data_IF_876052154082
#
_entry.id   IF_876052154082
#
_cell.length_a   1.000
_cell.length_b   1.000
_cell.length_c   1.000
_cell.angle_alpha   90.00
_cell.angle_beta   90.00
_cell.angle_gamma   90.00
#
_symmetry.space_group_name_H-M   'P 1'
#
loop_
_entity.id
_entity.type
_entity.pdbx_description
1 polymer ?
#
# COMPACT_ATOMS: atom_id res chain seq x y z
N UNK A 1 50.43 68.74 37.41
CA UNK A 1 49.83 67.75 36.83
C UNK A 1 48.68 67.31 36.63
N UNK A 2 48.20 66.92 35.74
CA UNK A 2 46.59 66.64 35.97
C UNK A 2 47.05 65.44 35.41
N UNK A 3 45.96 64.32 36.23
CA UNK A 3 45.97 62.79 35.98
C UNK A 3 44.88 62.66 34.94
N UNK A 4 45.48 62.23 33.96
CA UNK A 4 44.98 61.13 32.67
C UNK A 4 44.56 60.00 32.90
N UNK A 5 44.35 59.47 33.58
CA UNK A 5 44.33 58.01 33.81
C UNK A 5 42.29 57.72 33.75
N UNK A 6 41.94 58.44 34.26
CA UNK A 6 40.54 58.31 34.70
C UNK A 6 39.64 57.96 32.91
N UNK A 7 39.92 58.47 32.21
CA UNK A 7 39.06 57.91 30.67
C UNK A 7 40.00 56.92 30.37
N UNK A 8 41.22 56.58 29.84
CA UNK A 8 41.62 55.78 29.24
C UNK A 8 41.53 53.90 29.86
N UNK A 9 41.49 54.21 31.07
CA UNK A 9 40.83 53.18 31.87
C UNK A 9 39.64 52.67 31.13
N UNK A 10 38.40 53.54 31.01
CA UNK A 10 37.10 53.10 30.62
C UNK A 10 37.13 52.99 29.45
N UNK A 11 37.95 53.76 28.50
CA UNK A 11 38.04 53.24 27.37
C UNK A 11 38.37 51.60 27.12
N UNK A 12 39.47 51.27 27.92
CA UNK A 12 40.33 49.92 27.99
C UNK A 12 39.30 48.83 28.35
N UNK A 13 38.21 49.01 29.82
CA UNK A 13 37.10 48.88 30.50
C UNK A 13 35.97 48.01 29.46
N UNK A 14 35.93 49.18 28.93
CA UNK A 14 34.60 49.40 27.50
C UNK A 14 34.97 48.03 26.40
N UNK A 15 36.50 48.14 25.82
CA UNK A 15 36.78 47.16 24.67
C UNK A 15 36.82 46.07 25.17
N UNK A 16 37.44 45.96 26.61
CA UNK A 16 37.66 44.46 27.14
C UNK A 16 35.94 44.30 27.21
N UNK A 17 34.95 44.84 27.73
CA UNK A 17 33.77 44.38 27.70
C UNK A 17 33.00 44.21 26.24
N UNK A 18 33.39 44.80 25.77
CA UNK A 18 32.73 44.21 24.30
C UNK A 18 33.29 43.43 23.80
N UNK A 19 34.69 43.04 23.63
CA UNK A 19 35.09 42.08 23.35
C UNK A 19 34.65 40.68 24.02
N UNK A 20 34.27 40.68 25.49
CA UNK A 20 33.65 39.97 26.19
C UNK A 20 32.00 39.40 26.03
N UNK A 21 31.19 40.32 25.08
CA UNK A 21 30.07 40.09 24.63
C UNK A 21 29.89 38.87 23.64
N UNK A 22 29.65 37.73 24.32
CA UNK A 22 28.98 36.94 24.10
C UNK A 22 27.93 36.82 23.18
N UNK A 23 27.57 37.20 22.38
CA UNK A 23 26.39 37.06 21.69
C UNK A 23 25.59 35.65 21.58
N UNK A 24 24.84 35.31 22.63
CA UNK A 24 24.05 33.87 22.85
C UNK A 24 23.44 34.25 21.22
N UNK A 25 23.83 33.15 20.38
CA UNK A 25 22.97 32.29 19.68
C UNK A 25 21.55 31.94 19.79
N UNK A 26 21.06 31.64 18.79
CA UNK A 26 20.00 30.63 19.17
C UNK A 26 20.13 29.28 18.69
N UNK A 27 20.09 28.32 19.42
CA UNK A 27 19.91 27.07 19.43
C UNK A 27 18.71 26.19 18.98
N UNK A 28 19.01 25.05 18.21
CA UNK A 28 17.96 24.27 17.48
C UNK A 28 17.62 22.91 18.15
N UNK A 29 16.93 22.14 18.47
CA UNK A 29 16.61 20.88 18.85
C UNK A 29 15.51 20.39 17.94
N UNK A 30 15.96 19.52 16.95
CA UNK A 30 15.02 18.67 16.04
C UNK A 30 15.35 17.51 15.90
N UNK A 31 14.02 16.45 15.97
CA UNK A 31 13.86 14.90 15.73
C UNK A 31 12.93 15.02 14.25
N UNK A 32 14.21 14.29 13.36
CA UNK A 32 13.23 13.37 12.08
C UNK A 32 13.25 11.96 12.21
N UNK A 33 11.75 11.49 12.28
CA UNK A 33 11.50 10.08 12.07
C UNK A 33 10.62 10.25 11.29
N UNK A 34 11.16 8.50 10.06
CA UNK A 34 11.14 8.23 8.91
C UNK A 34 10.74 6.78 9.06
N UNK A 35 9.78 6.41 8.82
CA UNK A 35 8.87 4.79 9.06
C UNK A 35 8.60 5.06 7.10
N UNK A 36 8.79 3.56 6.92
CA UNK A 36 9.30 3.36 5.23
C UNK A 36 8.46 1.69 4.96
N UNK A 37 7.22 1.71 4.96
CA UNK A 37 6.98 0.38 4.27
C UNK A 37 7.52 -0.31 3.34
N UNK A 38 7.79 -1.81 2.96
CA UNK A 38 8.46 -2.89 2.14
C UNK A 38 7.32 -3.10 1.86
N UNK A 39 7.34 -3.54 0.24
CA UNK A 39 7.10 -4.73 -0.81
C UNK A 39 7.13 -5.90 0.12
N UNK A 40 5.98 -6.57 0.09
CA UNK A 40 6.12 -8.21 0.60
C UNK A 40 5.19 -8.16 1.93
N UNK A 41 5.89 -9.23 2.64
CA UNK A 41 5.59 -9.30 3.96
C UNK A 41 6.62 -9.26 5.08
N UNK A 42 7.63 -7.78 4.63
CA UNK A 42 8.71 -7.21 5.08
C UNK A 42 8.39 -6.56 6.33
N UNK A 43 8.97 -6.39 7.41
CA UNK A 43 8.63 -5.42 8.15
C UNK A 43 8.88 -3.82 8.23
N UNK A 44 8.34 -3.02 8.15
CA UNK A 44 8.31 -1.39 7.85
C UNK A 44 9.60 -0.94 8.74
N UNK A 45 10.20 -0.47 7.94
CA UNK A 45 11.97 0.06 8.79
C UNK A 45 11.56 1.75 9.19
N UNK A 46 11.93 2.07 10.37
CA UNK A 46 11.82 2.93 11.33
C UNK A 46 13.30 3.33 11.45
N UNK A 47 13.23 4.95 10.98
CA UNK A 47 14.66 6.01 12.03
C UNK A 47 14.42 6.73 12.31
N UNK A 48 15.14 7.37 13.15
CA UNK A 48 14.86 8.82 13.80
C UNK A 48 16.35 9.37 14.29
N UNK A 49 16.43 10.29 13.77
CA UNK A 49 17.72 11.19 13.54
C UNK A 49 17.50 12.20 14.50
N UNK A 50 18.03 13.07 15.48
CA UNK A 50 18.36 14.07 16.59
C UNK A 50 19.12 14.68 16.16
N UNK A 51 19.16 16.42 16.21
CA UNK A 51 20.17 17.27 15.81
C UNK A 51 19.90 17.97 16.56
N UNK A 52 21.16 18.42 17.21
CA UNK A 52 21.26 20.05 17.64
C UNK A 52 22.17 21.25 16.77
N UNK A 53 21.56 21.90 16.59
CA UNK A 53 21.53 22.76 15.30
C UNK A 53 21.27 22.09 14.01
N UNK A 54 22.52 22.25 13.30
CA UNK A 54 22.66 21.58 11.82
C UNK A 54 23.66 19.95 12.35
N UNK A 55 24.17 19.45 13.49
CA UNK A 55 24.80 18.45 13.49
C UNK A 55 24.25 17.77 14.77
N UNK A 56 23.65 16.57 14.06
CA UNK A 56 23.78 14.71 14.71
C UNK A 56 24.09 14.41 15.03
N UNK A 57 23.28 14.30 16.54
CA UNK A 57 23.71 13.91 18.15
C UNK A 57 23.56 12.32 18.19
N UNK A 58 22.26 11.71 17.77
CA UNK A 58 21.87 10.50 18.22
C UNK A 58 21.59 9.81 16.53
N UNK A 59 21.06 8.76 16.58
CA UNK A 59 20.30 7.89 15.39
C UNK A 59 19.80 6.67 16.30
N UNK A 60 18.52 5.98 15.72
CA UNK A 60 18.15 4.96 16.16
C UNK A 60 18.00 4.21 14.40
N UNK A 61 18.07 3.13 14.00
CA UNK A 61 17.90 1.99 13.14
C UNK A 61 16.96 1.28 13.80
N UNK A 62 15.68 0.69 13.22
CA UNK A 62 14.95 -0.81 13.37
C UNK A 62 15.34 -2.00 12.43
N UNK A 63 16.54 -1.49 11.67
CA UNK A 63 16.97 -3.03 10.90
C UNK A 63 18.32 -3.13 11.39
N UNK A 64 19.26 -2.11 12.13
CA UNK A 64 19.82 -2.46 13.00
C UNK A 64 19.74 -4.25 13.68
N UNK A 65 21.20 -4.89 13.17
CA UNK A 65 21.22 -5.98 14.09
C UNK A 65 20.68 -6.53 15.59
N UNK A 66 20.89 -5.31 16.02
CA UNK A 66 20.75 -4.81 17.93
C UNK A 66 20.18 -3.17 17.73
N UNK A 67 19.13 -3.15 17.79
CA UNK A 67 18.48 -1.92 17.55
C UNK A 67 18.26 -1.42 18.88
N UNK A 68 19.17 -0.27 19.26
CA UNK A 68 19.59 0.73 20.18
C UNK A 68 19.98 2.15 19.10
N UNK A 69 19.51 2.92 20.40
CA UNK A 69 20.05 4.56 19.97
C UNK A 69 21.69 4.68 20.06
N UNK A 70 22.20 5.05 19.15
CA UNK A 70 23.34 5.62 19.33
C UNK A 70 24.18 6.71 18.62
N UNK A 71 24.85 7.36 19.41
CA UNK A 71 25.46 8.38 19.78
C UNK A 71 26.07 9.14 18.55
N UNK A 72 26.09 10.08 17.62
CA UNK A 72 26.58 10.55 17.05
C UNK A 72 27.77 11.58 16.75
N UNK A 73 27.80 12.18 18.28
CA UNK A 73 28.63 13.38 18.71
C UNK A 73 29.61 13.00 19.81
N UNK A 74 30.79 13.21 20.24
CA UNK A 74 31.46 12.59 21.55
C UNK A 74 31.08 13.75 22.79
N UNK A 75 30.05 14.54 22.52
CA UNK A 75 29.74 15.18 24.02
C UNK A 75 28.43 14.46 24.36
N UNK A 76 27.76 13.74 23.59
CA UNK A 76 26.41 12.84 24.25
C UNK A 76 26.94 11.52 25.26
N UNK A 77 28.23 11.07 23.92
CA UNK A 77 28.22 9.80 25.10
C UNK A 77 28.89 9.83 26.44
N UNK A 78 28.92 11.13 27.03
CA UNK A 78 28.71 11.08 28.65
C UNK A 78 27.95 11.32 29.50
N UNK A 79 26.39 10.85 28.53
CA UNK A 79 25.41 10.46 29.24
C UNK A 79 25.55 8.96 29.58
N UNK A 80 24.84 8.60 31.13
CA UNK A 80 24.72 7.85 31.44
C UNK A 80 24.11 6.08 30.75
N UNK A 81 24.05 5.14 31.68
CA UNK A 81 23.17 4.02 30.59
C UNK A 81 21.45 4.31 30.65
N UNK A 82 21.18 4.55 31.85
CA UNK A 82 19.82 4.68 32.06
C UNK A 82 18.94 5.54 31.04
N UNK A 83 19.91 6.73 30.46
CA UNK A 83 19.79 7.82 29.35
C UNK A 83 19.05 6.82 28.47
N UNK A 84 20.49 6.09 27.47
CA UNK A 84 20.19 5.42 26.89
C UNK A 84 19.63 3.74 26.65
N UNK A 85 19.12 3.82 27.77
CA UNK A 85 18.18 2.41 27.90
C UNK A 85 17.04 3.37 27.58
N UNK A 86 16.52 4.18 28.44
CA UNK A 86 15.24 4.72 28.18
C UNK A 86 14.84 5.35 26.71
N UNK A 87 15.90 6.08 26.25
CA UNK A 87 16.03 6.57 25.00
C UNK A 87 15.54 5.45 23.76
N UNK A 88 16.22 4.68 24.28
CA UNK A 88 15.89 3.09 23.23
C UNK A 88 14.87 2.67 23.13
N UNK A 89 14.53 2.44 24.34
CA UNK A 89 12.90 2.08 24.71
C UNK A 89 12.43 2.83 23.88
N UNK A 90 12.14 4.38 23.95
CA UNK A 90 11.32 5.22 23.57
C UNK A 90 10.92 4.93 21.89
N UNK A 91 12.18 5.40 21.47
CA UNK A 91 13.15 4.44 19.57
C UNK A 91 11.86 3.24 19.07
N UNK A 92 12.11 2.28 20.08
CA UNK A 92 11.41 1.05 19.81
C UNK A 92 9.81 0.94 20.04
N UNK A 93 9.27 1.92 20.73
CA UNK A 93 7.81 2.31 21.41
C UNK A 93 7.77 2.85 19.69
N UNK A 94 8.26 3.96 19.57
CA UNK A 94 7.43 4.86 18.43
C UNK A 94 7.82 3.23 17.05
N UNK A 95 9.21 2.40 16.96
CA UNK A 95 9.15 2.13 15.64
C UNK A 95 7.68 1.34 15.91
N UNK A 96 7.21 0.43 16.69
CA UNK A 96 6.04 -0.19 17.04
C UNK A 96 4.54 0.87 16.60
N UNK A 97 4.71 1.97 16.41
CA UNK A 97 3.22 2.37 16.66
C UNK A 97 3.44 2.54 15.18
N UNK A 98 4.53 3.17 14.64
CA UNK A 98 4.41 3.65 12.96
C UNK A 98 4.17 2.29 12.54
N UNK A 99 4.49 1.30 12.73
CA UNK A 99 4.47 0.15 12.50
C UNK A 99 3.03 0.05 11.91
N UNK A 100 2.10 -0.43 13.16
CA UNK A 100 0.89 -0.03 13.34
C UNK A 100 0.19 1.06 12.52
N UNK A 101 0.91 1.86 12.00
CA UNK A 101 -0.14 3.44 11.14
C UNK A 101 0.09 2.88 10.12
N UNK A 102 1.20 2.42 9.63
CA UNK A 102 1.70 1.86 8.23
C UNK A 102 0.70 0.95 8.12
N UNK A 103 0.77 -0.07 8.64
CA UNK A 103 -0.06 -1.12 8.04
C UNK A 103 -2.06 -0.85 7.86
N UNK A 104 -2.10 -0.01 9.03
CA UNK A 104 -3.40 0.67 9.30
C UNK A 104 -3.71 1.74 7.71
N UNK A 105 -2.47 2.50 7.31
CA UNK A 105 -2.57 3.23 6.14
C UNK A 105 -2.53 2.35 4.78
N UNK A 106 -1.59 1.27 4.50
CA UNK A 106 -1.66 0.60 3.54
C UNK A 106 -3.05 -0.21 3.60
N UNK A 107 -3.78 -1.05 4.50
CA UNK A 107 -5.01 -1.86 4.39
C UNK A 107 -6.11 -0.42 3.56
N UNK A 108 -6.22 1.09 4.68
CA UNK A 108 -6.97 1.71 3.76
C UNK A 108 -6.96 1.93 2.66
N UNK A 109 -6.04 2.51 2.18
CA UNK A 109 -5.34 2.58 0.76
C UNK A 109 -5.37 1.12 -0.64
N UNK A 110 -6.14 -0.14 0.41
CA UNK A 110 -5.95 -1.25 -0.18
C UNK A 110 -3.92 -1.58 -1.07
N UNK A 111 -3.50 -0.91 -0.58
CA UNK A 111 -1.81 -1.34 -0.74
C UNK A 111 -1.41 -2.93 0.04
N UNK A 112 -1.92 -2.92 1.05
CA UNK A 112 -1.05 -4.48 2.07
C UNK A 112 -0.92 -5.57 1.80
N UNK A 113 -1.39 -5.90 0.22
CA UNK A 113 -0.60 -7.19 -0.56
C UNK A 113 -1.02 -6.55 -1.99
N UNK A 114 -0.03 -6.94 -2.79
CA UNK A 114 0.30 -7.36 -4.04
C UNK A 114 1.17 -8.66 -4.75
N UNK A 115 0.41 -9.57 -3.90
CA UNK A 115 0.57 -11.03 -4.50
C UNK A 115 -0.52 -11.80 -4.16
N UNK A 116 -1.29 -12.73 -5.22
CA UNK A 116 -2.02 -13.39 -4.93
C UNK A 116 -1.48 -14.58 -4.22
N UNK A 117 -2.25 -15.01 -3.50
CA UNK A 117 -1.51 -16.12 -2.29
C UNK A 117 -1.48 -17.41 -3.35
N UNK A 118 -0.42 -18.46 -3.24
CA UNK A 118 -0.36 -19.51 -3.72
C UNK A 118 -1.60 -20.42 -3.60
N UNK A 119 -2.55 -20.69 -2.89
CA UNK A 119 -3.63 -21.04 -2.77
C UNK A 119 -4.55 -20.51 -3.53
N UNK A 120 -4.92 -18.78 -3.50
CA UNK A 120 -5.56 -18.06 -4.40
C UNK A 120 -4.99 -18.66 -6.30
N UNK A 121 -3.93 -18.75 -6.73
CA UNK A 121 -3.40 -18.85 -7.49
C UNK A 121 -3.87 -20.12 -7.62
N UNK A 122 -3.75 -21.08 -7.40
CA UNK A 122 -3.99 -22.90 -7.10
C UNK A 122 -5.43 -23.13 -7.65
N UNK A 123 -6.14 -22.02 -6.71
CA UNK A 123 -7.56 -21.88 -6.85
C UNK A 123 -8.25 -21.84 -8.29
N UNK A 124 -7.44 -20.25 -8.70
CA UNK A 124 -7.82 -20.04 -9.91
C UNK A 124 -7.15 -20.92 -10.90
N UNK A 125 -6.48 -21.07 -10.76
CA UNK A 125 -5.30 -22.14 -12.37
C UNK A 125 -7.03 -23.29 -12.35
N UNK A 126 -7.30 -24.08 -10.87
CA UNK A 126 -8.30 -24.93 -11.25
C UNK A 126 -9.44 -24.71 -11.77
N UNK A 127 -9.88 -23.75 -11.00
CA UNK A 127 -11.30 -23.00 -12.18
C UNK A 127 -11.29 -23.28 -13.48
N UNK A 128 -10.34 -22.42 -14.02
CA UNK A 128 -9.80 -22.07 -15.23
C UNK A 128 -9.38 -23.71 -15.80
N UNK A 129 -9.26 -24.53 -15.48
CA UNK A 129 -8.84 -25.89 -16.57
C UNK A 129 -10.33 -26.44 -16.37
N UNK A 130 -11.20 -26.67 -15.25
CA UNK A 130 -12.39 -27.15 -14.61
C UNK A 130 -13.39 -26.43 -16.27
N UNK A 131 -13.67 -25.55 -16.07
CA UNK A 131 -14.36 -24.52 -17.51
C UNK A 131 -13.46 -25.02 -18.48
N UNK A 132 -12.36 -25.26 -19.15
CA UNK A 132 -11.80 -25.63 -20.12
C UNK A 132 -12.41 -27.09 -20.39
N UNK A 133 -12.31 -27.93 -19.73
CA UNK A 133 -12.58 -29.35 -19.35
C UNK A 133 -14.30 -29.31 -19.74
N UNK A 134 -15.19 -28.87 -19.21
CA UNK A 134 -16.36 -28.64 -19.21
C UNK A 134 -16.91 -28.36 -20.63
N UNK A 135 -16.17 -27.20 -21.54
CA UNK A 135 -16.30 -26.98 -22.68
C UNK A 135 -15.82 -27.56 -23.62
N UNK A 136 -14.74 -28.37 -23.78
CA UNK A 136 -14.39 -29.27 -24.32
C UNK A 136 -15.24 -30.84 -24.28
N UNK A 137 -15.88 -30.57 -23.61
CA UNK A 137 -16.80 -32.30 -22.98
C UNK A 137 -18.02 -31.36 -24.15
N UNK A 138 -18.49 -30.44 -23.73
CA UNK A 138 -19.44 -30.27 -24.43
C UNK A 138 -19.79 -29.92 -25.85
N UNK A 139 -18.50 -29.03 -26.41
CA UNK A 139 -17.85 -29.63 -28.13
C UNK A 139 -18.26 -31.08 -28.44
N UNK A 140 -17.64 -32.06 -27.22
CA UNK A 140 -17.61 -33.41 -28.25
C UNK A 140 -18.74 -33.76 -27.80
N UNK A 141 -19.29 -33.82 -26.96
CA UNK A 141 -20.70 -34.35 -26.85
C UNK A 141 -21.60 -33.82 -28.17
N UNK A 142 -21.69 -32.44 -28.37
CA UNK A 142 -22.37 -31.84 -29.35
C UNK A 142 -22.03 -32.72 -30.98
N UNK A 143 -20.44 -32.58 -31.33
CA UNK A 143 -20.03 -33.38 -32.41
C UNK A 143 -20.47 -34.29 -32.60
N UNK A 144 -20.46 -35.58 -31.48
CA UNK A 144 -20.63 -36.78 -31.62
C UNK A 144 -22.51 -36.48 -32.18
N UNK A 145 -23.16 -35.66 -31.06
CA UNK A 145 -24.80 -35.30 -31.80
C UNK A 145 -25.02 -35.46 -32.93
N UNK A 146 -24.23 -34.00 -33.37
CA UNK A 146 -24.09 -33.87 -34.68
C UNK A 146 -23.74 -34.89 -35.77
N UNK A 147 -22.91 -35.71 -35.33
CA UNK A 147 -22.56 -36.97 -36.61
C UNK A 147 -23.63 -38.07 -35.92
N UNK A 148 -24.54 -38.32 -35.44
CA UNK A 148 -25.84 -39.22 -34.75
C UNK A 148 -26.55 -38.82 -35.65
N UNK A 149 -27.23 -37.25 -35.44
CA UNK A 149 -28.20 -36.70 -36.72
C UNK A 149 -27.80 -36.92 -37.94
N UNK A 150 -26.58 -36.45 -37.99
CA UNK A 150 -26.52 -36.01 -39.61
C UNK A 150 -26.19 -37.48 -40.48
N UNK A 151 -26.34 -38.39 -39.68
CA UNK A 151 -26.06 -39.87 -40.53
C UNK A 151 -27.61 -40.26 -40.90
N UNK A 152 -28.98 -39.29 -40.65
CA UNK A 152 -30.51 -39.77 -40.59
C UNK A 152 -30.43 -38.66 -41.61
N UNK A 153 -31.28 -38.80 -42.46
CA UNK A 153 -31.74 -37.78 -43.64
C UNK A 153 -31.47 -38.21 -45.07
N UNK A 154 -32.30 -38.67 -45.49
CA UNK A 154 -32.48 -38.64 -46.84
C UNK A 154 -33.50 -38.36 -47.24
N UNK A 155 -34.36 -37.18 -47.13
CA UNK A 155 -35.44 -36.73 -47.63
C UNK A 155 -35.26 -36.11 -49.11
N UNK A 156 -36.60 -36.35 -49.39
CA UNK A 156 -36.99 -35.57 -50.61
C UNK A 156 -37.56 -36.40 -51.66
N UNK A 157 -39.18 -36.40 -51.89
CA UNK A 157 -39.82 -36.82 -53.10
C UNK A 157 -41.16 -35.61 -52.73
N UNK A 158 -41.26 -34.72 -53.64
CA UNK A 158 -42.46 -34.08 -53.75
C UNK A 158 -43.56 -34.39 -54.73
N UNK A 159 -44.84 -33.57 -54.22
CA UNK A 159 -46.06 -33.66 -54.98
C UNK A 159 -47.53 -34.61 -54.90
N UNK A 160 -48.37 -34.32 -54.10
CA UNK A 160 -49.36 -34.75 -53.99
C UNK A 160 -50.14 -33.43 -54.54
N UNK A 161 -50.88 -33.32 -54.92
CA UNK A 161 -51.99 -32.13 -55.38
C UNK A 161 -53.24 -32.98 -54.42
N UNK A 162 -54.15 -31.79 -53.94
CA UNK A 162 -54.78 -31.85 -53.77
C UNK A 162 -56.38 -31.55 -54.43
N UNK A 163 -56.66 -33.08 -54.78
CA UNK A 163 -57.61 -33.14 -55.30
C UNK A 163 -59.49 -33.64 -54.16
N UNK A 164 -60.18 -32.40 -54.16
CA UNK A 164 -60.96 -32.97 -53.10
C UNK A 164 -62.32 -31.09 -53.07
N UNK A 165 -63.23 -31.80 -53.65
CA UNK A 165 -64.26 -30.89 -53.91
C UNK A 165 -64.70 -31.46 -52.49
N UNK A 166 -65.36 -30.71 -51.40
CA UNK A 166 -66.76 -30.53 -50.63
C UNK A 166 -67.16 -29.03 -50.38
N UNK A 167 -68.18 -29.05 -51.43
CA UNK A 167 -69.26 -28.79 -51.37
C UNK A 167 -70.05 -28.43 -50.05
N UNK A 168 -71.03 -28.11 -49.80
CA UNK A 168 -71.94 -27.73 -48.16
C UNK A 168 -71.63 -27.75 -47.35
N UNK A 169 -71.68 -26.20 -46.87
CA UNK A 169 -73.07 -25.32 -46.44
C UNK A 169 -73.37 -25.27 -45.11
N UNK A 170 -74.03 -24.09 -44.93
CA UNK A 170 -74.43 -23.38 -43.83
C UNK A 170 -73.59 -22.05 -43.13
N UNK A 171 -74.20 -20.80 -43.44
CA UNK A 171 -74.55 -20.14 -42.85
C UNK A 171 -73.78 -19.42 -41.57
N UNK A 172 -73.26 -18.37 -41.70
CA UNK A 172 -73.78 -16.79 -41.59
C UNK A 172 -73.99 -16.89 -39.58
N UNK A 173 -72.84 -16.42 -38.97
CA UNK A 173 -72.75 -15.36 -38.18
C UNK A 173 -71.74 -14.48 -37.71
N UNK A 174 -71.91 -13.06 -38.67
CA UNK A 174 -71.34 -11.68 -38.06
C UNK A 174 -71.23 -11.39 -36.74
N UNK A 175 -70.30 -11.04 -35.79
CA UNK A 175 -69.94 -9.80 -35.57
C UNK A 175 -68.51 -9.86 -34.56
N UNK A 176 -67.39 -9.02 -35.55
CA UNK A 176 -67.70 -7.43 -34.53
C UNK A 176 -66.34 -7.28 -33.76
N UNK A 177 -65.52 -6.69 -34.11
CA UNK A 177 -64.15 -6.53 -33.23
C UNK A 177 -64.32 -5.53 -32.02
N UNK A 178 -64.29 -5.02 -31.11
CA UNK A 178 -63.58 -4.25 -30.62
C UNK A 178 -62.54 -4.89 -29.48
N UNK A 179 -61.39 -4.08 -28.99
CA UNK A 179 -60.67 -2.90 -28.95
C UNK A 179 -60.59 -2.92 -27.29
#
# INVERSE_FOLDING_TARGET
>A
MPATAPRALLLLLSGALALTATRAGSHSLRYFATAVSRPGRGEPRYIEVGYVDDSPFVRFDSDAASPRLEPRAPWVEREGPEYWDEQTRNCKGNAQTFRENLRTALRYYNQSEAEPSSQTIILIVAIIAGLFLVLLGAVVIGAVMWRKRSSGGKGGSYSQAASGDSDQGSDVSLTACKA
#
